data_IF_756947101209
#
_entry.id   IF_756947101209
#
_cell.length_a   1.000
_cell.length_b   1.000
_cell.length_c   1.000
_cell.angle_alpha   90.00
_cell.angle_beta   90.00
_cell.angle_gamma   90.00
#
_symmetry.space_group_name_H-M   'P 1'
#
loop_
_entity.id
_entity.type
_entity.pdbx_description
1 polymer ?
#
# COMPACT_ATOMS: atom_id res chain seq x y z
N UNK A 1 25.81 -14.04 -47.38
CA UNK A 1 26.11 -14.54 -45.92
C UNK A 1 26.54 -13.47 -44.88
N UNK A 2 25.77 -13.10 -43.61
CA UNK A 2 26.05 -12.26 -42.57
C UNK A 2 26.38 -10.35 -42.84
N UNK A 3 25.12 -10.20 -42.51
CA UNK A 3 24.72 -9.12 -42.19
C UNK A 3 25.49 -8.80 -40.53
N UNK A 4 26.34 -7.79 -40.73
CA UNK A 4 26.77 -7.27 -38.65
C UNK A 4 26.75 -6.04 -38.92
N UNK A 5 25.50 -5.43 -38.46
CA UNK A 5 25.38 -3.89 -37.89
C UNK A 5 25.47 -4.09 -36.51
N UNK A 6 26.78 -2.92 -36.00
CA UNK A 6 27.12 -3.37 -34.76
C UNK A 6 26.13 -2.18 -33.93
N UNK A 7 25.01 -2.72 -33.90
CA UNK A 7 24.40 -1.93 -32.39
C UNK A 7 24.87 -1.72 -31.62
N UNK A 8 25.52 -0.77 -30.81
CA UNK A 8 25.94 -0.61 -29.32
C UNK A 8 24.67 -0.58 -28.33
N UNK A 9 24.42 -1.80 -27.73
CA UNK A 9 23.16 -1.44 -26.65
C UNK A 9 23.79 -0.16 -25.57
N UNK A 10 23.48 0.92 -25.90
CA UNK A 10 23.17 1.84 -24.91
C UNK A 10 21.93 1.40 -24.36
N UNK A 11 22.95 1.15 -22.89
CA UNK A 11 22.25 1.19 -21.79
C UNK A 11 21.84 2.09 -21.52
N UNK A 12 20.11 2.53 -20.89
CA UNK A 12 19.76 3.54 -20.76
C UNK A 12 20.36 4.26 -19.43
N UNK A 13 21.05 5.56 -19.14
CA UNK A 13 21.46 6.10 -17.83
C UNK A 13 20.35 5.66 -17.20
N UNK A 14 21.60 4.65 -16.00
CA UNK A 14 20.84 5.42 -14.84
C UNK A 14 20.76 7.33 -13.89
N UNK A 15 19.62 7.28 -14.34
CA UNK A 15 19.14 8.77 -14.49
C UNK A 15 18.50 9.23 -13.09
N UNK A 16 18.87 9.67 -12.52
CA UNK A 16 18.54 10.15 -11.22
C UNK A 16 17.21 11.10 -11.20
N UNK A 17 16.41 9.74 -10.75
CA UNK A 17 14.86 10.37 -10.73
C UNK A 17 15.06 11.11 -10.03
N UNK A 18 14.31 12.22 -9.75
CA UNK A 18 14.25 13.59 -9.09
C UNK A 18 12.88 12.93 -8.49
N UNK A 19 13.36 12.91 -7.00
CA UNK A 19 11.96 11.98 -5.86
C UNK A 19 10.91 12.62 -6.28
N UNK A 20 10.53 13.65 -6.83
CA UNK A 20 9.56 14.34 -6.99
C UNK A 20 8.71 13.64 -8.04
N UNK A 21 9.41 13.10 -9.24
CA UNK A 21 9.28 12.74 -10.47
C UNK A 21 8.00 11.36 -9.74
N UNK A 22 9.26 10.67 -9.23
CA UNK A 22 8.79 8.81 -9.10
C UNK A 22 7.53 9.07 -7.61
N UNK A 23 7.54 9.81 -6.89
CA UNK A 23 6.28 10.61 -5.59
C UNK A 23 4.78 10.22 -6.71
N UNK A 24 4.64 11.04 -7.74
CA UNK A 24 3.30 11.30 -8.74
C UNK A 24 2.81 9.19 -9.21
N UNK A 25 4.25 9.04 -9.74
CA UNK A 25 3.83 8.04 -10.49
C UNK A 25 3.80 6.41 -9.20
N UNK A 26 4.22 6.76 -7.81
CA UNK A 26 4.51 6.02 -6.68
C UNK A 26 2.30 5.99 -6.54
N UNK A 27 2.04 7.50 -6.05
CA UNK A 27 0.23 7.34 -5.40
C UNK A 27 -0.47 7.07 -6.56
N UNK A 28 -0.16 7.44 -7.57
CA UNK A 28 -0.92 6.48 -9.17
C UNK A 28 -0.92 5.28 -9.25
N UNK A 29 0.37 4.51 -8.48
CA UNK A 29 0.70 3.30 -8.31
C UNK A 29 -0.86 2.57 -6.85
N UNK A 30 -0.52 3.40 -5.91
CA UNK A 30 -1.34 3.17 -4.65
C UNK A 30 -2.66 2.86 -4.94
N UNK A 31 -3.25 3.96 -5.71
CA UNK A 31 -4.66 4.47 -5.98
C UNK A 31 -5.04 3.35 -7.47
N UNK A 32 -4.40 2.83 -8.21
CA UNK A 32 -4.41 1.95 -9.27
C UNK A 32 -4.91 0.56 -8.46
N UNK A 33 -3.70 0.21 -7.86
CA UNK A 33 -4.07 -0.94 -6.95
C UNK A 33 -5.03 -1.19 -5.55
N UNK A 34 -5.39 0.11 -5.35
CA UNK A 34 -6.43 0.08 -4.35
C UNK A 34 -7.88 0.32 -4.81
N UNK A 35 -7.57 0.46 -6.32
CA UNK A 35 -9.24 0.80 -7.20
C UNK A 35 -9.26 -0.77 -7.59
N UNK A 36 -8.10 -1.59 -8.08
CA UNK A 36 -8.44 -2.92 -8.66
C UNK A 36 -8.30 -4.44 -6.75
N UNK A 37 -8.12 -3.79 -6.03
CA UNK A 37 -8.76 -4.46 -4.66
C UNK A 37 -9.95 -4.45 -4.05
N UNK A 38 -10.28 -3.24 -4.49
CA UNK A 38 -11.92 -2.62 -4.48
C UNK A 38 -12.87 -3.67 -5.38
N UNK A 39 -12.29 -3.62 -6.47
CA UNK A 39 -13.10 -4.71 -7.72
C UNK A 39 -13.59 -6.14 -7.07
N UNK A 40 -11.90 -6.40 -6.42
CA UNK A 40 -11.82 -7.67 -6.54
C UNK A 40 -12.79 -8.55 -5.29
N UNK A 41 -12.85 -7.13 -4.17
CA UNK A 41 -13.76 -7.26 -2.45
C UNK A 41 -14.91 -7.15 -3.31
N UNK A 42 -15.61 -6.42 -4.12
CA UNK A 42 -17.10 -6.49 -4.59
C UNK A 42 -17.75 -7.55 -5.38
N UNK A 43 -16.33 -8.56 -5.96
CA UNK A 43 -16.36 -9.41 -6.69
C UNK A 43 -16.31 -10.80 -5.48
N UNK A 44 -16.53 -10.36 -4.32
CA UNK A 44 -15.75 -11.50 -3.47
C UNK A 44 -14.50 -12.46 -3.74
N UNK A 45 -14.06 -11.92 -4.79
CA UNK A 45 -12.63 -12.78 -4.74
C UNK A 45 -11.53 -11.85 -3.88
N UNK A 46 -11.33 -12.14 -2.47
CA UNK A 46 -10.80 -12.02 -0.79
C UNK A 46 -9.71 -12.15 -0.98
N UNK A 47 -8.88 -13.19 -1.33
CA UNK A 47 -7.52 -13.17 -2.03
C UNK A 47 -6.86 -12.54 -3.03
N UNK A 48 -7.61 -12.16 -3.86
CA UNK A 48 -6.92 -11.23 -4.97
C UNK A 48 -7.05 -9.85 -4.32
N UNK A 49 -8.09 -9.53 -4.08
CA UNK A 49 -8.36 -8.25 -3.17
C UNK A 49 -7.07 -7.72 -1.82
N UNK A 50 -6.70 -8.81 -0.91
CA UNK A 50 -5.63 -8.81 -0.13
C UNK A 50 -4.43 -8.69 -0.95
N UNK A 51 -4.01 -9.53 -2.11
CA UNK A 51 -3.04 -9.05 -3.35
C UNK A 51 -2.94 -7.63 -3.58
N UNK A 52 -3.82 -7.39 -4.08
CA UNK A 52 -3.43 -6.19 -4.53
C UNK A 52 -3.53 -4.95 -3.61
N UNK A 53 -4.25 -5.44 -2.12
CA UNK A 53 -3.63 -4.56 -1.52
C UNK A 53 -2.12 -4.34 -1.07
N UNK A 54 -1.99 -5.82 -0.75
CA UNK A 54 -0.37 -5.87 -0.70
C UNK A 54 0.87 -4.99 -1.53
N UNK A 55 0.01 -5.00 -2.58
CA UNK A 55 1.10 -3.99 -3.79
C UNK A 55 0.38 -2.44 -3.78
N UNK A 56 -0.41 -2.03 -3.02
CA UNK A 56 -0.84 -1.28 -2.56
C UNK A 56 0.72 -0.76 -1.36
N UNK A 57 0.26 -1.20 -0.45
CA UNK A 57 1.29 -1.12 0.76
C UNK A 57 2.75 -1.36 0.42
N UNK A 58 3.35 -2.37 -0.91
CA UNK A 58 4.47 -1.91 -1.25
C UNK A 58 5.02 -1.28 -1.46
N UNK A 59 4.11 -0.49 -2.95
CA UNK A 59 4.13 0.38 -3.41
C UNK A 59 4.58 1.90 -2.73
N UNK A 60 3.27 2.13 -1.43
CA UNK A 60 3.35 3.40 -0.61
C UNK A 60 4.72 3.51 0.07
N UNK A 61 5.18 2.16 0.64
CA UNK A 61 6.12 1.78 1.07
C UNK A 61 7.62 2.33 1.07
N UNK A 62 7.49 1.82 -0.19
CA UNK A 62 8.80 1.66 -1.02
C UNK A 62 9.53 3.50 -1.54
N UNK A 63 8.96 4.69 -1.08
CA UNK A 63 9.05 5.73 -1.55
C UNK A 63 9.25 6.76 -0.06
N UNK A 64 8.81 5.98 1.43
CA UNK A 64 9.14 6.33 2.19
C UNK A 64 10.57 6.11 2.62
N UNK A 65 11.72 7.02 2.56
CA UNK A 65 12.95 6.83 2.35
C UNK A 65 13.32 7.51 4.43
N UNK A 66 12.54 8.45 4.86
CA UNK A 66 12.93 8.75 5.62
C UNK A 66 11.87 8.37 7.01
N UNK A 67 13.13 7.57 7.83
CA UNK A 67 12.69 7.12 9.64
C UNK A 67 12.66 8.39 10.21
N UNK A 68 12.74 10.15 9.93
CA UNK A 68 12.13 10.89 10.36
C UNK A 68 10.71 11.04 10.89
N UNK A 69 10.29 11.10 12.29
CA UNK A 69 9.14 10.47 12.93
C UNK A 69 8.05 9.88 12.05
N UNK A 70 7.28 8.43 12.80
CA UNK A 70 6.52 8.25 11.94
C UNK A 70 4.89 9.27 12.57
N UNK A 71 4.72 10.20 11.65
CA UNK A 71 3.22 10.91 11.23
C UNK A 71 2.32 9.94 11.08
N UNK A 72 1.55 10.13 12.02
CA UNK A 72 0.18 9.60 11.44
C UNK A 72 0.02 9.73 10.18
N UNK A 73 -0.22 8.05 9.80
CA UNK A 73 -0.58 7.92 8.23
C UNK A 73 -1.85 7.51 7.79
N UNK A 74 -2.59 8.29 7.40
CA UNK A 74 -4.45 7.73 7.21
C UNK A 74 -4.18 6.96 6.06
N UNK A 75 -3.79 6.89 4.69
CA UNK A 75 -3.75 6.32 3.77
C UNK A 75 -3.27 4.66 3.73
N UNK A 76 -2.08 4.76 4.92
CA UNK A 76 -1.53 3.28 5.25
C UNK A 76 -2.56 2.75 6.17
N UNK A 77 -3.24 3.58 7.22
CA UNK A 77 -3.92 3.30 8.05
C UNK A 77 -4.95 2.27 7.01
N UNK A 78 -5.98 3.17 6.48
CA UNK A 78 -6.75 2.55 5.36
C UNK A 78 -6.26 1.32 4.72
N UNK A 79 -5.23 1.19 4.12
CA UNK A 79 -4.67 0.03 3.34
C UNK A 79 -4.53 -1.49 4.08
N UNK A 80 -3.96 -0.99 5.58
CA UNK A 80 -4.12 -1.82 6.49
C UNK A 80 -5.69 -2.75 6.87
N UNK A 81 -6.56 -1.82 7.38
CA UNK A 81 -7.77 -2.14 7.63
C UNK A 81 -8.46 -2.54 6.48
N UNK A 82 -8.43 -2.56 5.04
CA UNK A 82 -8.81 -3.36 4.31
C UNK A 82 -8.45 -4.53 3.74
N UNK A 83 -6.88 -4.14 3.86
CA UNK A 83 -6.29 -5.33 3.64
C UNK A 83 -6.65 -6.72 4.76
N UNK A 84 -6.86 -6.14 6.20
CA UNK A 84 -7.12 -7.23 6.89
C UNK A 84 -9.01 -7.64 7.09
N UNK A 85 -10.02 -6.61 6.09
CA UNK A 85 -10.89 -7.06 6.52
C UNK A 85 -11.47 -7.95 5.10
N UNK A 86 -10.06 -8.01 3.94
CA UNK A 86 -10.08 -9.29 3.27
C UNK A 86 -9.81 -10.17 3.50
N UNK A 87 -8.69 -10.40 4.34
CA UNK A 87 -8.22 -11.43 4.98
C UNK A 87 -9.69 -12.15 6.24
N UNK A 88 -10.18 -11.35 6.48
CA UNK A 88 -11.33 -11.95 7.92
C UNK A 88 -12.02 -12.33 6.88
N UNK A 89 -13.00 -11.99 5.49
CA UNK A 89 -13.79 -12.85 4.47
C UNK A 89 -13.39 -13.96 3.73
N UNK A 90 -11.81 -14.01 3.70
CA UNK A 90 -11.37 -15.60 3.63
C UNK A 90 -11.67 -17.01 4.70
N UNK A 91 -12.14 -16.40 5.54
CA UNK A 91 -12.43 -17.10 6.50
C UNK A 91 -11.51 -17.71 7.43
N UNK A 92 -10.47 -17.66 6.66
CA UNK A 92 -8.67 -18.95 7.01
C UNK A 92 -7.81 -17.80 7.43
N UNK A 93 -7.53 -16.76 7.51
CA UNK A 93 -5.94 -15.88 7.64
C UNK A 93 -6.72 -14.64 8.86
N UNK A 94 -7.13 -15.11 10.03
CA UNK A 94 -7.31 -14.44 11.28
C UNK A 94 -6.31 -13.82 11.54
N UNK A 95 -5.23 -14.34 11.62
CA UNK A 95 -4.21 -14.26 12.27
C UNK A 95 -3.69 -12.96 11.74
N UNK A 96 -4.02 -12.95 10.34
CA UNK A 96 -3.07 -11.98 9.46
C UNK A 96 -4.03 -10.72 9.88
N UNK A 97 -5.40 -10.66 9.70
CA UNK A 97 -6.26 -9.69 9.94
C UNK A 97 -6.54 -8.85 10.92
N UNK A 98 -5.76 -9.76 12.35
CA UNK A 98 -5.36 -9.23 13.62
C UNK A 98 -4.10 -8.19 13.72
N UNK A 99 -3.33 -9.19 12.95
CA UNK A 99 -1.78 -8.56 12.39
C UNK A 99 -1.74 -6.82 11.88
N UNK A 100 -2.66 -7.10 10.60
CA UNK A 100 -3.07 -6.41 10.19
C UNK A 100 -3.62 -4.65 10.60
N UNK A 101 -5.07 -5.16 11.60
CA UNK A 101 -5.60 -4.02 12.40
C UNK A 101 -4.58 -3.54 13.43
N UNK A 102 -3.65 -3.96 14.12
CA UNK A 102 -2.76 -3.71 15.06
C UNK A 102 -1.54 -2.63 14.25
N UNK A 103 -1.29 -3.17 12.86
CA UNK A 103 -0.54 -1.95 12.16
C UNK A 103 -1.15 -0.70 11.75
N UNK A 104 -2.51 -0.93 11.54
CA UNK A 104 -4.00 0.25 10.97
C UNK A 104 -3.42 1.43 12.40
N UNK A 105 -3.66 0.66 13.43
CA UNK A 105 -3.87 1.39 14.50
C UNK A 105 -2.03 2.05 15.14
N UNK A 106 -1.00 1.49 14.65
CA UNK A 106 0.02 2.08 14.44
C UNK A 106 0.31 3.32 13.70
N UNK A 107 -0.47 3.39 12.48
CA UNK A 107 -0.35 4.18 11.67
C UNK A 107 -1.34 5.80 11.97
N UNK A 108 -1.98 5.97 13.18
CA UNK A 108 -2.87 6.73 13.58
C UNK A 108 -2.43 7.49 14.84
N UNK A 109 -3.05 8.66 15.20
CA UNK A 109 -2.35 8.95 16.60
C UNK A 109 -3.52 8.51 17.20
N UNK A 110 -3.58 7.88 18.26
CA UNK A 110 -4.58 7.79 18.67
C UNK A 110 -4.98 8.09 20.18
N UNK A 111 -4.14 9.67 20.46
CA UNK A 111 -4.55 10.11 21.33
C UNK A 111 -5.93 11.18 21.05
N UNK A 112 -6.05 11.23 19.57
CA UNK A 112 -7.14 12.04 19.12
C UNK A 112 -8.37 11.02 18.94
N UNK A 113 -8.16 9.68 19.00
CA UNK A 113 -9.41 8.77 19.06
C UNK A 113 -9.97 8.77 20.71
N UNK A 114 -9.27 8.47 21.59
CA UNK A 114 -9.62 8.58 22.92
C UNK A 114 -10.15 9.87 23.71
N UNK A 115 -9.56 10.64 23.28
CA UNK A 115 -10.16 12.51 23.80
C UNK A 115 -11.48 12.18 23.95
N UNK A 116 -11.94 12.13 23.08
CA UNK A 116 -13.86 11.94 23.78
C UNK A 116 -14.12 10.94 24.47
N UNK A 117 -14.49 11.25 25.96
CA UNK A 117 -15.09 10.73 26.66
C UNK A 117 -16.50 10.09 26.19
N UNK A 118 -16.85 8.69 25.97
CA UNK A 118 -18.40 7.74 26.06
C UNK A 118 -19.45 8.83 27.06
N UNK A 119 -20.09 9.69 26.43
CA UNK A 119 -20.95 10.70 26.96
C UNK A 119 -22.30 9.23 27.52
N UNK A 120 -22.11 8.76 28.68
CA UNK A 120 -23.47 7.79 28.99
C UNK A 120 -24.88 8.78 29.03
N UNK A 121 -25.27 8.46 27.96
CA UNK A 121 -26.81 8.59 27.90
C UNK A 121 -27.41 8.10 28.34
#
# INVERSE_FOLDING_TARGET
DKSSSNNHHQTPPFGNRSPKADYTGRLARVEAAKKEAGEHYAAARYLESANSYTIAINAYKSGINDESAQKPDHTLSILYSNRAAAFMMCGVAYYLAVSDGVKALSCLDLSKIYEKPLKAE
#
